data_IF_931205574382
#
_entry.id   IF_931205574382
#
_cell.length_a   1.000
_cell.length_b   1.000
_cell.length_c   1.000
_cell.angle_alpha   90.00
_cell.angle_beta   90.00
_cell.angle_gamma   90.00
#
_symmetry.space_group_name_H-M   'P 1'
#
loop_
_entity.id
_entity.type
_entity.pdbx_description
1 polymer ?
#
# COMPACT_ATOMS: atom_id res chain seq x y z
N UNK A 1 -6.12 -13.26 -5.71
CA UNK A 1 -6.31 -12.47 -5.12
C UNK A 1 -7.85 -12.57 -5.38
N UNK A 2 -8.88 -12.24 -4.44
CA UNK A 2 -10.55 -11.89 -4.38
C UNK A 2 -10.44 -10.56 -5.16
N UNK A 3 -11.53 -10.38 -5.67
CA UNK A 3 -12.05 -8.86 -6.34
C UNK A 3 -12.88 -8.24 -4.93
N UNK A 4 -12.65 -6.67 -5.50
CA UNK A 4 -13.51 -5.82 -4.87
C UNK A 4 -14.19 -5.37 -5.81
N UNK A 5 -15.26 -4.67 -4.65
CA UNK A 5 -16.81 -4.06 -6.00
C UNK A 5 -16.26 -2.85 -6.86
N UNK A 6 -15.21 -2.43 -6.45
CA UNK A 6 -14.66 -1.49 -7.74
C UNK A 6 -13.08 -1.92 -8.61
N UNK A 7 -12.91 -3.59 -8.42
CA UNK A 7 -12.09 -3.71 -8.93
C UNK A 7 -12.71 -3.81 -11.15
N UNK A 8 -11.73 -3.78 -11.65
CA UNK A 8 -11.77 -3.78 -13.09
C UNK A 8 -10.00 -4.49 -13.16
N UNK A 9 -9.68 -6.32 -12.48
CA UNK A 9 -8.95 -6.86 -12.92
C UNK A 9 -8.77 -7.49 -13.95
N UNK A 10 -7.22 -7.26 -14.83
CA UNK A 10 -6.90 -7.98 -15.82
C UNK A 10 -5.89 -9.30 -15.80
N UNK A 11 -6.89 -10.15 -15.77
CA UNK A 11 -5.95 -11.68 -15.38
C UNK A 11 -4.37 -11.50 -15.68
N UNK A 12 -3.94 -11.13 -16.93
CA UNK A 12 -2.49 -10.51 -17.17
C UNK A 12 -1.46 -9.81 -16.04
N UNK A 13 -2.44 -9.11 -15.04
CA UNK A 13 -1.62 -8.58 -14.10
C UNK A 13 -1.76 -8.47 -13.16
N UNK A 14 -2.74 -10.04 -12.83
CA UNK A 14 -2.92 -10.77 -11.61
C UNK A 14 -2.07 -11.94 -10.91
N UNK A 15 -1.92 -11.80 -9.76
CA UNK A 15 -1.35 -13.27 -9.23
C UNK A 15 0.45 -13.16 -9.49
N UNK A 16 1.29 -14.45 -9.34
CA UNK A 16 1.88 -15.21 -9.74
C UNK A 16 2.88 -15.83 -8.49
N UNK A 17 3.60 -17.02 -8.98
CA UNK A 17 3.70 -18.24 -7.51
C UNK A 17 4.75 -17.15 -6.41
N UNK A 18 5.58 -15.93 -6.90
CA UNK A 18 6.76 -15.43 -6.43
C UNK A 18 6.84 -13.71 -6.74
N UNK A 19 6.35 -13.23 -5.86
CA UNK A 19 6.50 -11.21 -6.03
C UNK A 19 7.82 -11.18 -5.85
N UNK A 20 8.58 -10.30 -6.43
CA UNK A 20 9.78 -9.85 -6.84
C UNK A 20 9.96 -7.95 -6.25
N UNK A 21 10.36 -7.47 -5.15
CA UNK A 21 10.19 -6.16 -5.15
C UNK A 21 11.52 -5.57 -5.11
N UNK A 22 12.40 -5.09 -6.23
CA UNK A 22 13.78 -4.71 -6.80
C UNK A 22 13.57 -2.93 -6.47
N UNK A 23 14.20 -2.37 -5.30
CA UNK A 23 14.19 -0.62 -4.97
C UNK A 23 15.59 -0.71 -5.09
N UNK A 24 16.08 0.07 -5.61
CA UNK A 24 16.97 1.10 -5.65
C UNK A 24 17.29 2.59 -5.65
N UNK A 25 18.32 3.06 -5.75
CA UNK A 25 18.40 4.66 -5.98
C UNK A 25 17.47 4.85 -7.67
N UNK A 26 18.32 4.77 -8.67
CA UNK A 26 17.61 4.90 -10.00
C UNK A 26 17.49 3.63 -10.36
N UNK A 27 16.89 3.63 -11.51
CA UNK A 27 16.23 2.30 -12.28
C UNK A 27 16.88 1.57 -13.01
N UNK A 28 17.97 2.08 -13.59
CA UNK A 28 19.00 1.43 -13.99
C UNK A 28 19.33 0.12 -12.74
N UNK A 29 19.72 0.61 -12.09
CA UNK A 29 20.17 -1.17 -10.98
C UNK A 29 19.05 -1.42 -10.77
N UNK A 30 17.84 -1.21 -10.44
CA UNK A 30 16.91 -2.18 -10.59
C UNK A 30 16.60 -2.98 -11.94
N UNK A 31 16.77 -2.38 -13.35
CA UNK A 31 16.96 -3.35 -14.24
C UNK A 31 18.24 -4.24 -14.32
N UNK A 32 19.02 -3.70 -13.96
CA UNK A 32 20.45 -4.92 -13.90
C UNK A 32 19.90 -5.62 -13.04
N UNK A 33 19.39 -5.80 -12.21
CA UNK A 33 19.04 -6.66 -10.99
C UNK A 33 18.27 -7.88 -11.88
N UNK A 34 16.98 -6.71 -12.04
CA UNK A 34 16.36 -7.98 -12.84
C UNK A 34 16.42 -8.66 -13.76
N UNK A 35 17.23 -8.06 -14.72
CA UNK A 35 17.86 -9.04 -15.74
C UNK A 35 18.65 -10.13 -15.38
N UNK A 36 19.67 -10.11 -14.28
CA UNK A 36 20.88 -10.58 -14.00
C UNK A 36 19.73 -12.11 -13.18
N UNK A 37 18.85 -11.59 -12.55
CA UNK A 37 17.52 -12.57 -11.84
C UNK A 37 17.15 -14.07 -13.26
N UNK A 38 16.67 -12.87 -14.53
CA UNK A 38 16.06 -13.45 -15.28
C UNK A 38 16.93 -14.18 -16.10
N UNK A 39 18.11 -14.04 -16.38
CA UNK A 39 19.47 -14.56 -17.19
C UNK A 39 19.56 -16.10 -15.94
N UNK A 40 19.53 -15.84 -14.97
CA UNK A 40 19.97 -17.20 -14.16
C UNK A 40 18.46 -18.06 -13.89
N UNK A 41 17.68 -17.73 -14.12
CA UNK A 41 16.20 -18.47 -13.74
C UNK A 41 15.35 -18.68 -14.68
N UNK A 42 15.94 -18.82 -16.22
CA UNK A 42 14.98 -18.81 -17.22
C UNK A 42 14.90 -20.30 -17.42
N UNK A 43 15.48 -21.12 -16.68
CA UNK A 43 14.99 -22.86 -17.30
C UNK A 43 13.97 -22.95 -16.04
N UNK A 44 13.68 -22.21 -15.09
CA UNK A 44 12.87 -22.33 -13.68
C UNK A 44 11.57 -21.29 -13.52
N UNK A 45 11.82 -20.30 -14.15
CA UNK A 45 11.05 -19.47 -13.84
C UNK A 45 10.07 -18.14 -15.37
N UNK A 46 9.40 -17.75 -15.32
CA UNK A 46 8.52 -16.75 -16.41
C UNK A 46 8.24 -15.32 -15.89
N UNK A 47 8.78 -14.73 -16.41
CA UNK A 47 7.74 -13.61 -16.21
C UNK A 47 6.30 -13.24 -16.28
N UNK A 48 5.55 -13.00 -15.46
CA UNK A 48 4.40 -12.98 -15.69
C UNK A 48 3.68 -11.50 -16.00
N UNK A 49 3.99 -10.56 -14.95
CA UNK A 49 3.93 -9.57 -15.25
C UNK A 49 4.98 -8.27 -14.53
N UNK A 50 5.25 -7.13 -14.67
CA UNK A 50 6.24 -6.65 -14.26
C UNK A 50 5.89 -4.94 -14.43
N UNK A 51 6.07 -3.85 -13.10
CA UNK A 51 5.88 -2.79 -13.14
C UNK A 51 6.71 -1.69 -12.78
N UNK A 52 7.54 -0.91 -13.31
CA UNK A 52 7.83 0.12 -12.65
C UNK A 52 7.08 1.09 -11.97
N UNK A 53 7.96 1.72 -10.98
CA UNK A 53 7.29 2.79 -10.69
C UNK A 53 8.53 3.79 -9.37
N UNK A 54 8.07 4.82 -9.16
CA UNK A 54 9.04 5.53 -8.25
C UNK A 54 8.30 5.95 -6.77
N UNK A 55 9.15 6.37 -6.07
CA UNK A 55 8.63 7.18 -4.62
C UNK A 55 9.03 8.49 -5.30
N UNK A 56 7.78 9.40 -5.02
CA UNK A 56 8.79 10.98 -4.96
C UNK A 56 9.79 11.08 -3.42
N UNK A 57 10.77 12.36 -3.43
CA UNK A 57 11.22 13.10 -2.76
C UNK A 57 10.27 13.70 -2.00
N UNK A 58 9.93 13.34 -0.73
CA UNK A 58 9.51 14.17 0.67
C UNK A 58 9.97 16.24 0.43
N UNK A 59 8.98 16.82 0.48
CA UNK A 59 9.58 18.43 0.36
C UNK A 59 10.41 18.68 2.11
N UNK A 60 11.28 19.50 1.97
CA UNK A 60 11.83 19.96 3.57
C UNK A 60 11.05 19.90 4.20
N UNK A 61 11.03 19.03 5.49
CA UNK A 61 10.09 19.34 6.74
C UNK A 61 8.90 18.44 6.55
N UNK A 62 8.56 18.45 5.42
CA UNK A 62 7.32 17.13 4.97
C UNK A 62 7.67 15.62 5.85
N UNK A 63 6.59 14.89 6.32
CA UNK A 63 6.87 13.80 6.67
C UNK A 63 6.54 12.75 5.42
N UNK A 64 5.66 12.98 4.89
CA UNK A 64 5.50 11.93 3.63
C UNK A 64 5.41 12.63 1.81
N UNK A 65 5.99 12.02 1.12
CA UNK A 65 6.33 12.38 -0.12
C UNK A 65 4.67 12.66 -0.71
N UNK A 66 4.52 13.10 -1.55
CA UNK A 66 3.64 13.35 -2.98
C UNK A 66 3.15 12.30 -3.56
N UNK A 67 1.94 11.41 -3.94
CA UNK A 67 1.73 10.71 -4.57
C UNK A 67 0.93 11.99 -6.35
N UNK A 68 0.49 10.82 -7.65
CA UNK A 68 0.15 11.51 -8.18
C UNK A 68 -1.38 12.26 -8.59
N UNK A 69 -2.17 12.29 -6.94
CA UNK A 69 -3.35 13.10 -7.27
C UNK A 69 -3.09 14.60 -6.24
N UNK A 70 -1.46 14.58 -5.57
CA UNK A 70 -1.15 15.58 -4.92
C UNK A 70 -1.15 15.68 -3.60
N UNK A 71 -1.59 14.62 -2.79
CA UNK A 71 -1.70 14.27 -1.28
C UNK A 71 -0.56 13.71 -0.68
N UNK A 72 0.12 14.02 0.30
CA UNK A 72 0.59 13.41 1.10
C UNK A 72 0.21 12.12 1.27
N UNK A 73 1.23 10.94 1.15
CA UNK A 73 0.82 9.72 1.16
C UNK A 73 2.08 8.68 1.91
N UNK A 74 1.44 8.72 3.67
CA UNK A 74 2.06 8.17 4.40
C UNK A 74 2.82 8.59 5.46
N UNK A 75 1.75 9.61 5.83
CA UNK A 75 1.78 10.60 7.24
C UNK A 75 1.14 9.40 8.11
N UNK A 76 0.13 8.87 7.92
CA UNK A 76 -0.50 7.74 8.90
C UNK A 76 -0.02 6.33 9.25
N UNK A 77 1.41 6.12 8.96
CA UNK A 77 2.13 4.86 8.60
C UNK A 77 2.36 4.84 10.01
N UNK A 78 2.41 3.44 10.65
CA UNK A 78 3.02 2.98 11.87
C UNK A 78 4.39 3.33 11.77
N UNK A 79 4.95 4.12 13.02
CA UNK A 79 6.30 4.08 13.08
C UNK A 79 7.03 2.67 12.85
N UNK A 80 7.63 2.34 12.25
CA UNK A 80 7.73 1.12 12.52
C UNK A 80 9.84 0.88 12.41
N UNK A 81 10.15 1.63 12.14
CA UNK A 81 11.44 2.09 12.62
C UNK A 81 11.96 1.92 13.90
N UNK A 82 11.07 1.97 14.80
CA UNK A 82 10.81 1.10 16.44
C UNK A 82 10.58 0.04 16.38
N UNK A 83 11.11 -0.96 16.68
CA UNK A 83 11.25 -2.24 16.96
C UNK A 83 9.87 -2.53 17.51
N UNK A 84 9.34 -2.23 18.70
CA UNK A 84 7.92 -2.56 19.34
C UNK A 84 7.29 -1.84 18.02
N UNK A 85 6.88 -0.97 17.52
CA UNK A 85 5.78 -0.53 16.53
C UNK A 85 5.82 -1.84 15.41
N UNK A 86 7.40 -2.11 15.07
CA UNK A 86 7.69 -3.34 14.37
C UNK A 86 6.57 -4.69 14.26
N UNK A 87 7.13 -4.82 15.67
CA UNK A 87 6.70 -6.68 16.13
C UNK A 87 5.10 -6.50 16.52
N UNK A 88 4.47 -5.13 16.36
CA UNK A 88 2.61 -5.04 16.85
C UNK A 88 2.39 -4.92 15.58
N UNK A 89 2.78 -4.73 14.06
CA UNK A 89 2.12 -4.57 12.99
C UNK A 89 2.63 -5.48 11.79
N UNK A 90 3.82 -5.52 11.69
CA UNK A 90 4.83 -6.53 10.36
C UNK A 90 4.40 -8.02 10.42
N UNK A 91 5.51 -8.74 11.62
CA UNK A 91 5.86 -9.71 12.08
C UNK A 91 4.93 -10.87 11.95
N UNK A 92 4.51 -11.80 11.16
CA UNK A 92 3.76 -13.01 11.33
C UNK A 92 4.55 -13.64 12.47
N UNK A 93 3.39 -14.04 13.48
CA UNK A 93 4.41 -15.16 14.75
C UNK A 93 4.73 -14.50 15.60
N UNK A 94 4.54 -12.83 15.84
CA UNK A 94 5.18 -11.78 16.79
C UNK A 94 4.08 -11.18 17.19
N UNK A 95 3.29 -10.43 16.25
CA UNK A 95 2.12 -9.77 16.14
C UNK A 95 1.00 -10.72 16.88
N UNK A 96 0.59 -9.66 17.93
CA UNK A 96 -0.81 -10.39 18.74
C UNK A 96 -1.49 -11.21 17.68
N UNK A 97 -2.16 -10.86 16.90
CA UNK A 97 -2.95 -11.21 15.37
C UNK A 97 -2.66 -12.09 14.46
N UNK A 98 -1.39 -12.86 14.71
CA UNK A 98 -0.82 -13.73 14.29
C UNK A 98 0.06 -15.02 14.77
N UNK A 99 -0.73 -15.16 16.07
CA UNK A 99 0.59 -15.86 16.93
C UNK A 99 -0.15 -17.44 16.65
N UNK A 100 -1.17 -17.89 15.93
CA UNK A 100 -1.56 -19.18 15.49
C UNK A 100 -0.75 -19.31 14.30
N UNK A 101 0.31 -19.13 13.77
CA UNK A 101 0.49 -19.13 12.08
C UNK A 101 1.66 -19.85 12.35
N UNK A 102 1.93 -21.32 11.08
CA UNK A 102 3.11 -21.81 10.80
C UNK A 102 4.13 -21.47 11.92
N UNK A 103 5.31 -21.81 12.82
CA UNK A 103 6.31 -21.93 13.12
C UNK A 103 7.11 -21.10 11.81
N UNK A 104 7.16 -21.99 10.54
CA UNK A 104 8.27 -21.31 9.21
C UNK A 104 8.02 -19.71 8.57
N UNK A 105 6.80 -19.15 9.15
CA UNK A 105 6.12 -18.10 8.51
C UNK A 105 6.85 -17.17 9.51
N UNK A 106 7.12 -17.59 11.18
CA UNK A 106 7.99 -16.67 11.69
C UNK A 106 8.87 -15.52 11.19
N UNK A 107 8.78 -14.51 11.85
CA UNK A 107 9.44 -13.23 11.34
C UNK A 107 9.31 -12.98 9.67
N UNK A 108 8.50 -13.36 9.23
CA UNK A 108 7.73 -13.01 7.56
C UNK A 108 6.85 -12.24 8.11
N UNK A 109 5.77 -11.47 6.76
CA UNK A 109 4.92 -10.63 6.70
C UNK A 109 4.37 -10.95 5.19
N UNK A 110 2.83 -10.67 5.88
CA UNK A 110 1.61 -10.60 4.75
C UNK A 110 2.13 -9.34 3.46
N UNK A 111 2.46 -9.58 2.14
CA UNK A 111 2.29 -7.88 1.38
C UNK A 111 0.90 -8.63 0.62
N UNK A 112 0.60 -7.33 0.31
CA UNK A 112 -0.58 -7.02 -0.33
C UNK A 112 0.24 -6.22 -1.31
N UNK A 113 -0.09 -6.17 -2.72
CA UNK A 113 0.04 -5.52 -3.99
C UNK A 113 -1.03 -5.42 -4.33
N UNK A 114 -1.40 -3.97 -4.90
CA UNK A 114 -2.42 -3.75 -5.89
C UNK A 114 -1.95 -2.72 -6.87
N UNK A 115 -2.32 -2.92 -8.30
CA UNK A 115 -2.27 -2.00 -8.73
C UNK A 115 -3.49 -0.97 -9.72
N UNK A 116 -2.97 0.33 -9.21
CA UNK A 116 -4.13 1.31 -9.08
C UNK A 116 -4.54 2.41 -9.79
N UNK A 117 -5.02 2.24 -11.30
CA UNK A 117 -5.26 3.33 -11.82
C UNK A 117 -5.52 4.29 -11.34
N UNK A 118 -5.46 5.59 -11.77
CA UNK A 118 -5.70 7.33 -11.49
C UNK A 118 -6.03 7.88 -12.56
N UNK A 119 -7.61 8.34 -12.51
CA UNK A 119 -8.12 9.13 -13.79
C UNK A 119 -7.64 10.41 -13.34
N UNK A 120 -6.50 10.82 -13.78
CA UNK A 120 -6.32 12.38 -13.18
C UNK A 120 -6.13 13.49 -13.89
N UNK A 121 -6.96 13.42 -14.91
CA UNK A 121 -7.32 14.46 -16.24
C UNK A 121 -8.80 14.97 -15.50
N UNK A 122 -9.67 14.10 -14.82
CA UNK A 122 -10.80 14.21 -13.96
C UNK A 122 -10.43 15.05 -12.37
N UNK A 123 -10.12 14.03 -12.04
CA UNK A 123 -9.43 14.58 -10.63
C UNK A 123 -8.59 16.11 -11.03
N UNK A 124 -7.73 16.34 -11.56
CA UNK A 124 -7.60 17.87 -11.57
C UNK A 124 -8.67 19.17 -12.03
N UNK A 125 -9.78 18.38 -12.71
CA UNK A 125 -11.31 19.01 -12.73
C UNK A 125 -11.92 19.48 -11.56
N UNK A 126 -11.73 18.64 -10.41
CA UNK A 126 -12.64 18.36 -9.58
C UNK A 126 -12.10 19.35 -8.45
N UNK A 127 -13.17 20.15 -7.70
CA UNK A 127 -12.97 21.43 -7.03
C UNK A 127 -11.89 21.05 -5.75
N UNK A 128 -11.52 21.65 -5.09
CA UNK A 128 -10.22 21.78 -4.24
C UNK A 128 -11.02 21.00 -2.93
N UNK A 129 -11.82 21.54 -2.81
CA UNK A 129 -13.01 21.20 -0.87
C UNK A 129 -12.92 19.55 -1.70
N UNK A 130 -13.67 18.97 -2.42
CA UNK A 130 -14.40 17.91 -2.83
C UNK A 130 -12.92 17.19 -2.61
N UNK A 131 -11.36 17.19 -3.32
CA UNK A 131 -10.59 16.42 -2.96
C UNK A 131 -10.32 16.58 -2.13
N UNK A 132 -10.28 17.56 -1.30
CA UNK A 132 -9.73 17.55 0.67
C UNK A 132 -10.53 16.40 1.28
N UNK A 133 -12.12 16.69 0.84
CA UNK A 133 -13.03 15.86 1.36
C UNK A 133 -12.61 14.33 1.61
N UNK A 134 -12.80 14.24 0.04
CA UNK A 134 -12.74 12.57 -0.48
C UNK A 134 -11.45 12.11 0.40
N UNK A 135 -10.20 13.20 0.14
CA UNK A 135 -8.97 12.29 1.39
C UNK A 135 -9.01 12.03 3.12
N UNK A 136 -10.16 13.28 3.24
CA UNK A 136 -10.10 13.93 4.85
C UNK A 136 -8.87 14.34 5.36
N UNK A 137 -8.30 15.00 4.09
CA UNK A 137 -6.78 15.91 4.57
C UNK A 137 -6.64 17.11 4.19
N UNK A 138 -6.08 18.12 4.02
CA UNK A 138 -5.58 19.53 3.49
C UNK A 138 -4.56 18.82 2.61
N UNK A 139 -5.12 19.28 1.24
CA UNK A 139 -3.62 18.53 0.29
C UNK A 139 -2.40 19.47 0.84
N UNK A 140 -2.44 20.75 0.54
CA UNK A 140 -0.94 21.45 0.67
C UNK A 140 -0.53 20.98 1.90
N UNK A 141 -1.05 21.04 3.04
CA UNK A 141 -0.19 20.98 4.43
C UNK A 141 0.03 19.54 4.41
N UNK A 142 -1.19 18.48 4.41
CA UNK A 142 -0.82 17.00 4.46
C UNK A 142 -1.75 17.38 6.08
N UNK A 143 -1.79 18.15 6.61
CA UNK A 143 -2.79 18.29 7.60
C UNK A 143 -3.98 17.55 8.19
N UNK A 144 -4.81 16.87 9.26
CA UNK A 144 -6.25 16.74 9.09
C UNK A 144 -7.11 17.44 8.87
N UNK A 145 -8.03 17.84 8.69
CA UNK A 145 -9.54 19.02 8.69
C UNK A 145 -9.19 19.70 9.99
N UNK A 146 -9.22 18.86 11.13
CA UNK A 146 -9.85 19.65 12.23
C UNK A 146 -7.97 20.03 12.78
N UNK A 147 -6.81 19.66 12.41
CA UNK A 147 -5.51 20.53 12.31
C UNK A 147 -4.65 21.08 11.86
N UNK A 148 -3.42 21.26 12.00
CA UNK A 148 -2.61 22.22 11.61
C UNK A 148 -1.57 22.19 11.08
N UNK A 149 -0.86 20.94 11.38
CA UNK A 149 0.70 20.34 10.89
C UNK A 149 -0.23 18.80 10.52
N UNK A 150 1.13 17.96 9.32
CA UNK A 150 1.07 17.06 8.95
C UNK A 150 1.22 15.72 10.04
N UNK A 151 1.62 16.23 11.38
CA UNK A 151 1.98 15.21 12.39
C UNK A 151 0.44 15.16 13.16
N UNK A 152 -0.19 15.71 13.30
CA UNK A 152 -1.32 16.29 13.68
C UNK A 152 -2.43 14.73 13.80
N UNK A 153 -2.40 14.43 14.79
CA UNK A 153 -3.52 13.24 15.08
C UNK A 153 -5.50 13.93 15.01
N UNK A 154 -6.03 13.61 13.83
CA UNK A 154 -7.73 14.22 14.21
C UNK A 154 -8.16 13.64 15.32
N UNK A 155 -9.11 14.17 15.48
CA UNK A 155 -10.16 13.44 17.08
C UNK A 155 -11.62 13.34 16.29
N UNK A 156 -11.64 11.91 15.89
CA UNK A 156 -13.02 11.58 15.55
C UNK A 156 -14.32 11.64 15.81
N UNK A 157 -13.60 11.29 17.51
CA UNK A 157 -14.37 11.02 18.99
C UNK A 157 -15.17 12.56 19.09
N UNK A 158 -14.64 13.91 18.68
CA UNK A 158 -14.93 14.85 18.71
C UNK A 158 -16.02 15.58 17.62
N UNK A 159 -16.00 14.49 16.77
CA UNK A 159 -16.80 15.08 15.17
C UNK A 159 -17.28 13.89 14.85
N UNK A 160 -18.60 13.31 15.51
CA UNK A 160 -19.14 11.98 15.09
C UNK A 160 -20.25 11.99 14.48
N UNK A 161 -20.44 13.14 14.04
CA UNK A 161 -21.48 13.62 12.47
C UNK A 161 -20.59 13.97 11.38
N UNK A 162 -19.54 13.99 11.90
CA UNK A 162 -18.25 13.89 10.28
C UNK A 162 -18.50 15.31 9.44
N UNK A 163 -18.70 16.42 10.58
CA UNK A 163 -19.31 17.77 9.77
C UNK A 163 -17.47 18.54 9.61
N UNK A 164 -17.10 17.78 10.31
CA UNK A 164 -14.84 18.36 9.61
C UNK A 164 -13.97 17.33 9.18
N UNK A 165 -14.67 16.12 9.21
CA UNK A 165 -13.85 15.25 7.98
C UNK A 165 -15.00 14.00 8.12
N UNK A 166 -15.08 14.23 6.75
CA UNK A 166 -16.11 12.98 5.99
C UNK A 166 -16.05 11.70 6.21
N UNK A 167 -17.43 11.41 6.92
CA UNK A 167 -17.34 9.64 7.81
C UNK A 167 -16.51 8.74 6.58
N UNK A 168 -17.30 9.27 5.38
CA UNK A 168 -16.74 8.44 4.25
C UNK A 168 -15.52 8.94 3.55
N UNK A 169 -15.03 9.75 4.03
CA UNK A 169 -13.25 9.81 3.76
C UNK A 169 -12.33 9.21 4.07
N UNK A 170 -11.30 8.59 2.85
CA UNK A 170 -10.45 7.60 3.36
C UNK A 170 -9.97 7.96 3.86
N UNK A 171 -9.26 9.25 4.58
CA UNK A 171 -8.53 8.49 6.04
C UNK A 171 -9.41 8.09 7.21
N UNK A 172 -10.73 8.59 7.09
CA UNK A 172 -11.48 7.73 8.26
C UNK A 172 -12.14 6.65 8.51
N UNK A 173 -12.05 6.55 7.01
CA UNK A 173 -12.59 4.96 6.95
C UNK A 173 -11.45 3.73 6.87
N UNK A 174 -10.33 4.24 6.07
CA UNK A 174 -9.07 3.34 5.95
C UNK A 174 -8.64 3.19 7.84
N UNK A 175 -8.93 3.87 8.54
CA UNK A 175 -8.33 4.17 9.89
C UNK A 175 -8.98 5.00 11.06
N UNK A 176 -10.24 3.85 11.51
CA UNK A 176 -11.48 4.56 12.11
C UNK A 176 -10.74 5.36 13.51
N UNK A 177 -9.43 5.00 14.28
CA UNK A 177 -8.99 5.46 15.31
C UNK A 177 -9.29 4.75 16.63
N UNK A 178 -10.37 4.21 16.79
CA UNK A 178 -10.69 3.71 17.89
C UNK A 178 -9.67 2.75 18.36
N UNK A 179 -9.61 2.44 19.45
CA UNK A 179 -8.52 1.71 20.35
C UNK A 179 -8.54 -0.11 19.78
N UNK A 180 -9.92 -0.86 19.54
CA UNK A 180 -9.22 -1.86 19.01
C UNK A 180 -9.22 -2.42 17.42
N UNK A 181 -9.11 -1.37 16.57
CA UNK A 181 -8.14 -0.95 15.30
C UNK A 181 -7.45 -0.88 15.45
N UNK A 182 -6.41 -0.01 16.08
CA UNK A 182 -5.46 0.35 16.51
C UNK A 182 -4.49 -1.01 16.67
N UNK A 183 -5.07 -1.67 17.64
CA UNK A 183 -4.47 -3.23 17.91
C UNK A 183 -4.04 -4.51 17.05
N UNK A 184 -5.17 -4.36 15.76
CA UNK A 184 -5.30 -5.28 15.10
C UNK A 184 -5.58 -5.26 13.80
N UNK A 185 -5.77 -3.90 12.92
CA UNK A 185 -6.17 -3.44 11.73
C UNK A 185 -5.08 -2.66 11.36
N UNK A 186 -3.81 -2.50 11.73
CA UNK A 186 -2.90 -1.32 11.53
C UNK A 186 -1.64 -2.56 10.37
N UNK A 187 -1.52 -1.54 9.49
CA UNK A 187 -1.03 -2.01 8.19
C UNK A 187 -0.11 -0.55 8.06
N UNK A 188 1.16 -1.22 7.56
CA UNK A 188 2.64 -0.20 7.10
C UNK A 188 2.43 -0.37 5.18
N UNK A 189 1.97 1.03 4.48
CA UNK A 189 2.07 1.03 3.19
C UNK A 189 3.62 1.82 2.76
N UNK A 190 4.07 1.44 1.52
CA UNK A 190 5.36 1.30 1.14
C UNK A 190 4.60 1.40 -0.59
N UNK A 191 3.86 2.11 -0.76
CA UNK A 191 3.75 2.91 -2.47
C UNK A 191 4.38 3.10 -3.62
N UNK A 192 4.57 3.02 -4.21
CA UNK A 192 5.15 3.71 -5.69
C UNK A 192 4.37 4.46 -6.49
N UNK A 193 4.80 5.56 -7.22
CA UNK A 193 3.92 5.88 -7.94
C UNK A 193 4.34 5.12 -9.77
N UNK A 194 3.41 5.07 -10.55
CA UNK A 194 3.61 4.91 -11.75
C UNK A 194 3.58 5.74 -13.04
N UNK A 195 4.25 5.31 -14.16
CA UNK A 195 3.46 6.14 -15.53
C UNK A 195 3.97 5.28 -16.69
N UNK A 196 2.52 4.76 -17.56
CA UNK A 196 3.30 4.20 -19.27
C UNK A 196 2.88 5.08 -19.96
N UNK A 197 3.05 5.90 -19.78
CA UNK A 197 2.33 6.82 -21.00
C UNK A 197 0.59 7.08 -21.06
N UNK A 198 0.44 7.32 -22.34
CA UNK A 198 -1.39 7.23 -22.65
C UNK A 198 -1.78 5.86 -23.00
N UNK A 199 -2.61 5.65 -22.41
CA UNK A 199 -3.73 4.95 -22.49
C UNK A 199 -4.71 4.94 -24.14
N UNK A 200 -4.58 3.58 -24.26
CA UNK A 200 -5.92 3.83 -25.77
C UNK A 200 -6.93 4.46 -25.84
N UNK A 201 -7.49 5.47 -24.47
CA UNK A 201 -8.37 6.01 -24.89
C UNK A 201 -8.02 7.66 -24.60
N UNK A 202 -6.58 7.77 -24.97
CA UNK A 202 -6.20 8.97 -25.04
C UNK A 202 -5.50 9.90 -23.58
N UNK A 203 -6.44 9.22 -22.68
CA UNK A 203 -5.89 9.68 -21.22
C UNK A 203 -4.35 9.01 -20.72
N UNK A 204 -3.97 9.28 -19.63
CA UNK A 204 -2.68 9.27 -19.09
C UNK A 204 -2.80 7.72 -18.65
N UNK A 205 -1.82 6.97 -18.71
CA UNK A 205 -2.11 5.33 -17.65
C UNK A 205 -1.17 5.68 -17.00
N UNK A 206 -1.55 6.26 -15.91
CA UNK A 206 -0.56 6.62 -14.54
C UNK A 206 -1.32 6.48 -13.06
N UNK A 207 -0.42 6.11 -12.29
CA UNK A 207 -1.57 5.59 -11.16
C UNK A 207 -0.46 5.29 -9.23
N UNK A 208 -0.81 4.08 -8.75
CA UNK A 208 -0.21 3.80 -7.41
C UNK A 208 0.04 1.91 -7.58
N UNK A 209 0.99 1.61 -7.64
CA UNK A 209 1.86 0.58 -7.20
C UNK A 209 1.58 0.46 -5.48
N UNK A 210 0.37 0.11 -4.91
CA UNK A 210 0.07 0.16 -3.77
C UNK A 210 0.74 -1.19 -3.47
N UNK A 211 1.27 -1.31 -2.11
CA UNK A 211 2.16 -1.97 -1.50
C UNK A 211 2.07 -1.98 -0.18
N UNK A 212 1.06 -3.10 0.81
CA UNK A 212 1.69 -2.36 2.08
C UNK A 212 2.12 -4.39 2.66
N UNK A 213 2.25 -4.05 4.01
CA UNK A 213 2.92 -4.78 4.98
C UNK A 213 2.07 -5.15 6.61
N UNK A 214 1.93 -6.29 6.72
CA UNK A 214 0.92 -6.92 7.68
C UNK A 214 1.19 -8.15 8.36
N UNK A 215 1.53 -8.42 9.78
CA UNK A 215 1.92 -9.63 10.03
C UNK A 215 0.46 -10.59 9.84
N UNK A 216 -0.67 -10.12 9.48
CA UNK A 216 -2.06 -11.13 9.31
C UNK A 216 -2.58 -10.18 7.77
N UNK A 217 -2.55 -10.78 7.16
CA UNK A 217 -3.30 -10.17 5.74
C UNK A 217 -4.89 -9.99 6.00
N UNK A 218 -5.83 -10.96 6.82
CA UNK A 218 -7.34 -10.57 6.80
C UNK A 218 -7.12 -9.80 7.78
N UNK A 219 -6.61 -9.82 8.84
CA UNK A 219 -7.09 -8.52 10.02
C UNK A 219 -6.40 -7.08 9.31
N UNK A 220 -5.73 -7.19 8.35
CA UNK A 220 -4.48 -5.87 8.03
C UNK A 220 -5.51 -5.53 6.39
N UNK A 221 -4.80 -5.82 5.36
CA UNK A 221 -5.22 -4.87 3.84
C UNK A 221 -6.61 -5.70 3.77
N UNK A 222 -7.07 -6.71 3.79
CA UNK A 222 -8.51 -7.32 3.31
C UNK A 222 -9.54 -6.77 4.51
N UNK A 223 -9.26 -6.36 6.11
CA UNK A 223 -10.18 -5.61 6.30
C UNK A 223 -9.72 -4.48 6.15
N UNK A 224 -9.30 -3.84 6.17
CA UNK A 224 -9.16 -2.25 5.63
C UNK A 224 -9.82 -1.77 4.11
N UNK A 225 -9.27 -2.55 3.00
CA UNK A 225 -9.70 -2.63 1.73
C UNK A 225 -11.46 -2.89 1.94
N UNK A 226 -12.10 -4.08 3.22
CA UNK A 226 -13.62 -3.82 2.97
C UNK A 226 -14.70 -2.91 3.68
N UNK A 227 -14.05 -1.75 4.69
CA UNK A 227 -14.12 -0.49 5.01
C UNK A 227 -13.66 0.43 3.89
N UNK A 228 -13.22 0.85 2.73
CA UNK A 228 -12.61 1.20 1.87
C UNK A 228 -13.93 1.32 0.60
N UNK A 229 -14.59 -0.37 0.68
CA UNK A 229 -15.45 -0.39 -0.72
C UNK A 229 -16.73 0.69 -0.46
N UNK A 230 -17.18 1.43 -1.80
CA UNK A 230 -17.37 1.92 -2.19
C UNK A 230 -17.51 3.62 -1.64
N UNK A 231 -16.02 3.87 -1.18
CA UNK A 231 -15.42 5.19 -0.77
C UNK A 231 -15.85 6.14 -2.00
N UNK A 232 -15.79 7.26 -1.61
CA UNK A 232 -15.69 8.54 -2.86
C UNK A 232 -14.51 8.22 -3.73
N UNK A 233 -13.79 7.91 -3.37
CA UNK A 233 -12.48 8.00 -4.02
C UNK A 233 -12.39 6.94 -5.37
N UNK A 234 -13.01 6.05 -5.45
CA UNK A 234 -13.78 5.25 -6.17
C UNK A 234 -13.61 5.69 -7.49
N UNK A 235 -14.38 6.64 -7.78
CA UNK A 235 -15.16 8.02 -8.88
C UNK A 235 -13.44 7.78 -9.08
N UNK A 236 -12.69 7.73 -8.79
CA UNK A 236 -10.83 8.70 -9.22
C UNK A 236 -10.14 7.37 -9.69
N UNK A 237 -9.97 6.59 -9.16
CA UNK A 237 -9.53 4.93 -8.87
C UNK A 237 -9.98 3.59 -9.49
N UNK A 238 -9.23 3.41 -10.57
CA UNK A 238 -9.27 1.60 -11.08
C UNK A 238 -8.43 0.88 -10.89
N UNK A 239 -8.55 -0.28 -9.43
CA UNK A 239 -7.62 -1.19 -8.98
C UNK A 239 -7.99 -2.37 -10.50
N UNK A 240 -6.82 -2.68 -11.09
CA UNK A 240 -6.47 -3.55 -12.57
C UNK A 240 -5.51 -4.68 -11.89
N UNK A 241 -4.90 -4.77 -11.13
CA UNK A 241 -3.72 -5.89 -10.90
C UNK A 241 -3.32 -6.12 -9.24
N UNK A 242 -2.35 -6.65 -9.54
CA UNK A 242 -1.55 -6.84 -8.21
C UNK A 242 -2.03 -8.89 -7.69
N UNK A 243 -1.87 -8.25 -6.62
CA UNK A 243 -1.70 -10.10 -5.67
C UNK A 243 -1.34 -10.12 -4.12
N UNK A 244 -1.83 -11.53 -3.79
CA UNK A 244 -1.25 -11.21 -2.32
C UNK A 244 0.09 -12.09 -2.24
N UNK A 245 0.86 -11.90 -1.26
CA UNK A 245 1.82 -12.69 -1.12
C UNK A 245 2.45 -12.86 0.32
N UNK A 246 3.32 -13.53 0.82
CA UNK A 246 4.43 -13.82 1.94
C UNK A 246 5.72 -13.30 1.62
N UNK A 247 6.18 -12.66 2.07
CA UNK A 247 6.94 -12.21 2.53
C UNK A 247 8.14 -13.05 3.26
N UNK A 248 8.79 -14.00 2.67
CA UNK A 248 9.89 -14.85 3.44
C UNK A 248 10.79 -14.80 4.35
N UNK A 249 10.62 -14.99 5.80
CA UNK A 249 11.40 -14.74 6.94
C UNK A 249 12.69 -14.14 6.28
N UNK A 250 13.91 -13.27 7.05
CA UNK A 250 15.02 -13.09 6.41
C UNK A 250 16.45 -14.20 6.54
N UNK A 251 17.19 -14.17 6.02
CA UNK A 251 18.29 -15.22 5.76
C UNK A 251 19.35 -14.64 6.86
N UNK A 252 19.41 -15.85 7.90
CA UNK A 252 20.87 -15.37 8.51
C UNK A 252 22.39 -16.26 7.87
N UNK A 253 23.22 -15.89 8.30
CA UNK A 253 24.51 -16.52 7.62
C UNK A 253 24.90 -17.48 7.21
N UNK A 254 25.20 -17.95 5.80
CA UNK A 254 24.95 -19.41 5.21
C UNK A 254 23.64 -20.20 5.06
N UNK A 255 22.64 -19.67 5.01
CA UNK A 255 21.02 -20.02 4.42
C UNK A 255 21.02 -19.39 3.32
N UNK A 256 20.05 -19.84 3.20
CA UNK A 256 19.22 -19.35 1.68
C UNK A 256 17.38 -18.97 1.83
N UNK A 257 16.90 -18.37 1.17
CA UNK A 257 15.03 -17.68 1.11
C UNK A 257 14.63 -19.06 1.01
N UNK A 258 13.53 -19.32 1.78
CA UNK A 258 12.99 -20.30 2.17
C UNK A 258 13.29 -21.41 2.51
N UNK A 259 14.30 -21.48 3.11
CA UNK A 259 14.87 -23.06 3.82
C UNK A 259 14.28 -23.46 4.59
N UNK A 260 13.25 -22.83 5.26
CA UNK A 260 12.57 -23.14 6.84
C UNK A 260 10.72 -23.26 5.78
N UNK A 261 10.64 -23.31 4.77
CA UNK A 261 9.36 -24.05 3.64
C UNK A 261 9.73 -24.92 4.30
N UNK A 262 8.16 -25.91 4.77
CA UNK A 262 8.12 -27.63 4.43
C UNK A 262 7.95 -27.66 3.21
N UNK A 263 8.93 -28.33 2.71
CA UNK A 263 9.42 -29.17 1.49
C UNK A 263 7.85 -30.41 1.52
N UNK A 264 7.60 -30.57 0.39
CA UNK A 264 6.65 -31.36 -0.36
C UNK A 264 7.44 -32.82 -0.12
#
# INVERSE_FOLDING_TARGET
MRDFPNDKLQKSWCDGDLSLQICAFTPETCQAALRDIIKHTAQTAVIRWSIDGWQPKSEPGAMAARNLLGFRDGTGNPKVSDPKTADEVLWTGVAANSLDEPEWAKNGSYQAVRLIRRFVEFWDRTPLQEQTDIFGRRKYSGAPMDGKKEADQPDFAKDPEGDITPKDSHMRLANPRDPEFLKKHRLFRRAYSYSRGPASSGQLDVGLVFVCYQANLADGFIFVQNLLNGEPLEEYISPFGGGYFFVLPGVGKGGFLGQGLPGV
#
